data_IF_946221059585
#
_entry.id   IF_946221059585
#
_cell.length_a   1.000
_cell.length_b   1.000
_cell.length_c   1.000
_cell.angle_alpha   90.00
_cell.angle_beta   90.00
_cell.angle_gamma   90.00
#
_symmetry.space_group_name_H-M   'P 1'
#
loop_
_entity.id
_entity.type
_entity.pdbx_description
1 polymer ?
#
# COMPACT_ATOMS: atom_id res chain seq x y z
N UNK A 1 -19.48 12.76 13.93
CA UNK A 1 -19.05 11.76 13.14
C UNK A 1 -17.85 11.05 13.75
N UNK A 2 -18.29 9.89 14.47
CA UNK A 2 -17.02 9.33 15.01
C UNK A 2 -15.55 9.36 14.30
N UNK A 3 -14.81 9.89 14.60
CA UNK A 3 -13.48 9.30 14.07
C UNK A 3 -12.55 7.68 14.72
N UNK A 4 -13.63 7.06 13.27
CA UNK A 4 -12.84 5.65 13.59
C UNK A 4 -11.23 5.83 13.61
N UNK A 5 -10.72 5.86 14.48
CA UNK A 5 -9.17 5.89 14.62
C UNK A 5 -8.62 4.41 13.74
N UNK A 6 -8.18 4.67 12.93
CA UNK A 6 -7.08 3.37 11.93
C UNK A 6 -5.42 3.57 12.79
N UNK A 7 -5.81 2.97 13.85
CA UNK A 7 -4.77 1.98 14.86
C UNK A 7 -3.89 1.09 13.99
N UNK A 8 -3.40 2.17 12.66
CA UNK A 8 -1.95 1.86 12.08
C UNK A 8 -0.90 2.71 11.70
N UNK A 9 -1.01 3.32 12.50
CA UNK A 9 0.26 5.16 13.09
C UNK A 9 0.86 5.03 14.26
N UNK A 10 1.89 4.15 14.57
CA UNK A 10 2.51 4.30 15.49
C UNK A 10 4.15 5.01 14.99
N UNK A 11 4.47 6.43 14.51
CA UNK A 11 5.49 6.80 14.26
C UNK A 11 4.92 7.47 12.49
N UNK A 12 5.50 8.88 13.25
CA UNK A 12 5.11 10.23 12.26
C UNK A 12 5.35 10.03 10.59
N UNK A 13 5.58 9.16 9.95
CA UNK A 13 5.93 9.17 8.96
C UNK A 13 4.68 8.68 8.50
N UNK A 14 4.04 9.45 6.69
CA UNK A 14 3.28 8.96 6.09
C UNK A 14 3.29 8.10 5.27
N UNK A 15 2.97 6.97 5.82
CA UNK A 15 3.47 5.39 5.16
C UNK A 15 2.33 5.14 4.06
N UNK A 16 2.32 4.13 3.51
CA UNK A 16 0.87 3.69 2.48
C UNK A 16 0.36 3.07 2.88
N UNK A 17 0.57 2.54 4.35
CA UNK A 17 -0.63 1.94 5.44
C UNK A 17 -1.95 3.75 4.89
N UNK A 18 -1.31 4.45 5.47
CA UNK A 18 -2.05 5.54 5.52
C UNK A 18 -2.77 6.25 4.13
N UNK A 19 -1.91 5.96 2.97
CA UNK A 19 -2.85 6.17 1.57
C UNK A 19 -3.84 5.07 1.16
N UNK A 20 -3.81 4.18 1.88
CA UNK A 20 -4.79 2.88 1.65
C UNK A 20 -6.06 3.42 2.08
N UNK A 21 -6.09 4.35 3.21
CA UNK A 21 -7.34 5.20 3.74
C UNK A 21 -8.43 5.45 3.09
N UNK A 22 -7.41 6.24 1.74
CA UNK A 22 -8.70 6.81 0.76
C UNK A 22 -9.38 6.19 -0.45
N UNK A 23 -8.95 4.56 0.10
CA UNK A 23 -9.69 3.70 -1.09
C UNK A 23 -10.21 2.76 -0.28
N UNK A 24 -10.56 2.94 0.96
CA UNK A 24 -11.18 2.28 2.20
C UNK A 24 -12.98 1.95 1.61
N UNK A 25 -13.31 1.32 1.11
CA UNK A 25 -14.80 1.29 1.02
C UNK A 25 -16.29 1.84 2.19
N UNK A 26 -15.82 0.55 2.99
CA UNK A 26 -16.79 1.04 4.15
C UNK A 26 -16.10 0.60 5.34
N UNK A 27 -16.33 1.27 6.86
CA UNK A 27 -15.46 0.85 7.70
C UNK A 27 -15.32 -0.51 8.21
N UNK A 28 -14.42 -1.16 8.68
CA UNK A 28 -14.00 -2.58 8.65
C UNK A 28 -15.05 -3.34 9.82
N UNK A 29 -15.33 -4.60 9.50
CA UNK A 29 -16.10 -5.28 9.56
C UNK A 29 -15.32 -6.44 10.37
N UNK A 30 -16.02 -6.40 11.61
CA UNK A 30 -15.88 -7.73 12.65
C UNK A 30 -15.80 -9.10 11.97
N UNK A 31 -15.49 -10.03 11.96
CA UNK A 31 -15.06 -11.15 11.44
C UNK A 31 -15.87 -12.28 12.61
N UNK A 32 -16.33 -12.93 12.36
CA UNK A 32 -16.72 -14.44 13.23
C UNK A 32 -15.88 -15.53 12.84
N UNK A 33 -14.51 -16.04 13.20
CA UNK A 33 -13.71 -17.11 12.49
C UNK A 33 -14.52 -18.55 13.43
N UNK A 34 -14.95 -19.20 12.57
CA UNK A 34 -15.64 -20.87 12.60
C UNK A 34 -13.84 -21.85 13.48
N UNK A 35 -14.58 -22.22 14.45
CA UNK A 35 -13.54 -23.20 15.62
C UNK A 35 -12.76 -22.40 16.34
N UNK A 36 -12.69 -20.82 16.58
CA UNK A 36 -11.75 -20.17 17.44
C UNK A 36 -11.86 -20.28 18.82
N UNK A 37 -13.35 -20.54 19.08
CA UNK A 37 -14.19 -21.10 20.34
C UNK A 37 -13.06 -22.11 21.39
N UNK A 38 -12.53 -23.20 20.51
CA UNK A 38 -11.65 -24.12 20.72
C UNK A 38 -9.83 -23.43 21.78
N UNK A 39 -9.70 -22.62 20.69
CA UNK A 39 -8.37 -21.55 20.67
C UNK A 39 -8.29 -20.99 22.54
N UNK A 40 -9.76 -20.79 21.94
CA UNK A 40 -10.12 -19.66 23.58
C UNK A 40 -10.39 -19.90 24.86
N UNK A 41 -10.70 -21.38 24.57
CA UNK A 41 -10.99 -22.24 25.87
C UNK A 41 -9.65 -22.85 26.16
N UNK A 42 -9.10 -23.72 25.09
CA UNK A 42 -7.88 -24.63 25.20
C UNK A 42 -6.66 -23.34 26.22
N UNK A 43 -6.13 -22.39 25.80
CA UNK A 43 -5.30 -21.43 25.70
C UNK A 43 -5.56 -20.35 26.21
N UNK A 44 -6.72 -19.89 26.78
CA UNK A 44 -6.67 -18.54 27.69
C UNK A 44 -7.08 -17.72 27.08
N UNK A 45 -7.13 -17.69 25.42
CA UNK A 45 -6.85 -17.04 24.27
C UNK A 45 -7.77 -15.94 23.76
N UNK A 46 -7.92 -15.00 23.15
CA UNK A 46 -8.68 -14.00 22.52
C UNK A 46 -8.36 -13.89 20.83
N UNK A 47 -9.28 -13.52 20.28
CA UNK A 47 -8.78 -12.96 18.82
C UNK A 47 -9.74 -11.86 18.57
N UNK A 48 -9.26 -11.22 17.56
CA UNK A 48 -9.59 -10.06 17.00
C UNK A 48 -10.03 -10.35 14.96
N UNK A 49 -10.82 -10.23 14.86
CA UNK A 49 -10.36 -10.19 13.11
C UNK A 49 -11.27 -9.13 12.55
N UNK A 50 -10.70 -8.57 12.00
CA UNK A 50 -11.46 -7.57 11.02
C UNK A 50 -11.16 -7.60 9.22
N UNK A 51 -12.23 -7.37 8.76
CA UNK A 51 -12.49 -7.76 6.94
C UNK A 51 -12.37 -5.95 6.89
N UNK A 52 -10.97 -5.65 5.71
CA UNK A 52 -11.30 -4.43 5.34
C UNK A 52 -11.38 -4.39 3.39
N UNK A 53 -11.93 -3.25 3.01
CA UNK A 53 -12.75 -3.22 1.43
C UNK A 53 -12.10 -2.18 0.69
N UNK A 54 -10.62 -2.67 0.47
CA UNK A 54 -10.28 -1.59 -0.47
C UNK A 54 -10.33 -1.64 -2.07
N UNK A 55 -11.09 -0.38 -2.77
CA UNK A 55 -11.52 -0.24 -3.91
C UNK A 55 -9.89 0.92 -5.01
N UNK A 56 -9.00 -0.27 -5.13
CA UNK A 56 -7.38 0.62 -5.67
C UNK A 56 -8.11 0.08 -7.47
N UNK A 57 -7.43 1.57 -7.82
CA UNK A 57 -7.72 1.39 -9.45
C UNK A 57 -7.37 0.60 -10.12
N UNK A 58 -6.41 -0.20 -9.39
CA UNK A 58 -5.84 -1.99 -9.89
C UNK A 58 -6.90 -3.10 -10.10
N UNK A 59 -7.61 -2.71 -9.07
CA UNK A 59 -8.44 -3.84 -8.72
C UNK A 59 -8.76 -4.03 -7.56
N UNK A 60 -9.56 -4.59 -7.02
CA UNK A 60 -9.99 -5.47 -5.26
C UNK A 60 -9.23 -5.35 -4.48
N UNK A 61 -8.64 -5.09 -3.45
CA UNK A 61 -8.25 -5.66 -2.31
C UNK A 61 -8.75 -6.14 -1.15
N UNK A 62 -9.16 -7.05 -0.59
CA UNK A 62 -9.67 -7.38 0.61
C UNK A 62 -8.22 -7.92 1.62
N UNK A 63 -9.06 -7.61 2.59
CA UNK A 63 -7.75 -7.80 3.89
C UNK A 63 -8.65 -8.32 4.60
N UNK A 64 -7.62 -9.42 5.46
CA UNK A 64 -8.54 -9.70 6.90
C UNK A 64 -7.19 -9.74 7.52
N UNK A 65 -7.59 -8.65 8.57
CA UNK A 65 -6.59 -8.44 9.92
C UNK A 65 -7.19 -9.64 10.83
N UNK A 66 -6.36 -10.23 11.57
CA UNK A 66 -6.44 -11.59 12.27
C UNK A 66 -5.37 -11.16 13.85
N UNK A 67 -5.86 -10.59 14.69
CA UNK A 67 -4.93 -11.00 15.96
C UNK A 67 -5.08 -12.32 16.60
N UNK A 68 -4.33 -12.60 17.35
CA UNK A 68 -4.67 -13.87 18.08
C UNK A 68 -3.87 -13.39 19.29
N UNK A 69 -4.43 -13.01 20.64
CA UNK A 69 -4.09 -12.83 22.12
C UNK A 69 -4.06 -13.85 22.70
N UNK A 70 -2.59 -13.94 23.13
CA UNK A 70 -2.31 -15.42 24.21
C UNK A 70 -1.52 -14.82 25.45
N UNK A 71 -1.41 -15.55 26.76
CA UNK A 71 -0.94 -15.50 27.21
C UNK A 71 0.48 -15.16 27.54
N UNK A 72 1.04 -14.56 28.15
CA UNK A 72 2.54 -14.43 27.98
C UNK A 72 3.61 -15.65 28.59
N UNK A 73 2.74 -16.40 29.19
CA UNK A 73 2.98 -18.14 29.44
C UNK A 73 3.04 -19.07 28.51
N UNK A 74 2.35 -18.88 27.89
CA UNK A 74 1.90 -19.56 26.66
C UNK A 74 3.35 -20.40 26.04
N UNK A 75 3.71 -21.82 25.87
CA UNK A 75 4.42 -22.54 25.34
C UNK A 75 4.77 -22.32 23.69
N UNK A 76 5.97 -22.47 23.12
CA UNK A 76 6.25 -21.82 21.85
C UNK A 76 5.50 -23.10 20.93
N UNK A 77 5.19 -24.76 21.47
CA UNK A 77 4.63 -25.34 20.29
C UNK A 77 2.92 -25.04 21.09
N UNK A 78 2.21 -24.48 21.95
CA UNK A 78 0.96 -23.99 22.30
C UNK A 78 0.88 -22.74 21.17
N UNK A 79 2.04 -21.96 21.14
CA UNK A 79 1.76 -20.91 19.87
C UNK A 79 1.52 -21.38 18.61
N UNK A 80 2.68 -22.60 18.44
CA UNK A 80 2.31 -23.11 16.77
C UNK A 80 1.18 -23.91 16.59
N UNK A 81 0.50 -24.69 17.79
CA UNK A 81 -1.05 -24.56 17.34
C UNK A 81 -1.62 -23.81 17.68
N UNK A 82 -1.79 -22.74 18.07
CA UNK A 82 -2.85 -22.10 18.57
C UNK A 82 -2.81 -21.46 16.74
N UNK A 83 -1.60 -21.07 16.33
CA UNK A 83 -1.47 -20.14 15.21
C UNK A 83 -2.15 -21.28 13.58
N UNK A 84 -1.50 -22.20 13.68
CA UNK A 84 -2.10 -23.22 13.26
C UNK A 84 -3.71 -23.35 12.85
N UNK A 85 -4.26 -23.05 13.81
CA UNK A 85 -5.53 -23.57 13.94
C UNK A 85 -6.04 -21.91 13.60
N UNK A 86 -5.48 -20.95 13.81
CA UNK A 86 -6.40 -19.96 13.54
C UNK A 86 -6.22 -19.39 11.64
N UNK A 87 -5.44 -19.52 11.44
CA UNK A 87 -5.17 -19.71 10.18
C UNK A 87 -5.91 -20.68 9.14
N UNK A 88 -5.87 -21.58 9.53
CA UNK A 88 -6.88 -22.65 9.11
C UNK A 88 -8.52 -22.11 9.13
N UNK A 89 -9.23 -21.43 10.28
CA UNK A 89 -10.20 -20.58 10.32
C UNK A 89 -10.62 -19.81 9.84
N UNK A 90 -9.26 -18.70 9.19
CA UNK A 90 -9.33 -17.97 8.54
C UNK A 90 -9.92 -18.62 6.93
N UNK A 91 -8.55 -19.36 6.66
CA UNK A 91 -8.80 -19.85 5.46
C UNK A 91 -10.13 -20.97 4.74
N UNK A 92 -10.48 -21.42 6.39
CA UNK A 92 -11.98 -21.79 6.34
C UNK A 92 -13.14 -20.84 5.75
N UNK A 93 -13.24 -19.49 6.29
CA UNK A 93 -13.80 -18.51 6.13
C UNK A 93 -13.72 -18.34 5.21
N UNK A 94 -12.37 -17.94 4.44
CA UNK A 94 -12.36 -17.41 2.77
C UNK A 94 -12.41 -18.06 2.15
N UNK A 95 -12.86 -19.31 1.59
CA UNK A 95 -13.39 -20.56 0.82
C UNK A 95 -15.13 -20.75 0.84
N UNK A 96 -15.51 -20.45 1.95
CA UNK A 96 -17.13 -20.33 2.13
C UNK A 96 -17.69 -18.39 1.66
N UNK A 97 -16.41 -17.80 1.76
CA UNK A 97 -16.75 -16.07 1.28
C UNK A 97 -16.61 -16.68 -0.18
N UNK A 98 -15.52 -16.93 -1.23
CA UNK A 98 -15.49 -17.46 -2.54
C UNK A 98 -16.15 -18.27 -2.92
N UNK A 99 -16.89 -19.19 -2.31
CA UNK A 99 -18.40 -20.08 -2.71
C UNK A 99 -19.65 -19.56 -3.10
N UNK A 100 -19.61 -18.29 -2.36
CA UNK A 100 -20.89 -17.53 -2.64
C UNK A 100 -20.90 -16.23 -3.29
N UNK A 101 -19.97 -16.09 -3.49
CA UNK A 101 -19.57 -14.95 -4.77
C UNK A 101 -19.08 -15.31 -6.34
N UNK A 102 -19.69 -14.80 -6.82
CA UNK A 102 -19.22 -15.17 -8.29
C UNK A 102 -17.33 -14.32 -8.34
N UNK A 103 -16.85 -15.21 -9.10
CA UNK A 103 -15.31 -14.86 -9.16
C UNK A 103 -15.19 -13.71 -9.92
N UNK A 104 -14.53 -12.07 -9.18
CA UNK A 104 -14.58 -11.14 -9.96
C UNK A 104 -13.22 -10.77 -10.25
N UNK A 105 -13.16 -10.87 -11.49
CA UNK A 105 -11.37 -10.48 -12.29
C UNK A 105 -10.90 -10.04 -11.33
N UNK A 106 -9.51 -9.76 -10.98
CA UNK A 106 -8.73 -8.80 -10.37
C UNK A 106 -9.19 -8.10 -8.81
N UNK A 107 -8.91 -9.34 -8.36
CA UNK A 107 -9.14 -9.67 -6.57
C UNK A 107 -7.92 -9.98 -5.93
N UNK A 108 -7.58 -9.30 -4.75
CA UNK A 108 -6.51 -9.71 -4.17
C UNK A 108 -6.91 -10.32 -3.07
N UNK A 109 -7.37 -11.10 -2.34
CA UNK A 109 -7.68 -11.60 -1.06
C UNK A 109 -6.65 -11.93 -0.21
N UNK A 110 -6.01 -11.11 1.06
CA UNK A 110 -5.20 -11.55 1.39
C UNK A 110 -5.72 -11.66 3.15
N UNK A 111 -4.88 -11.63 4.02
CA UNK A 111 -4.39 -12.68 5.74
C UNK A 111 -3.33 -11.97 5.95
N UNK A 112 -3.50 -10.84 7.17
CA UNK A 112 -2.40 -10.34 8.18
C UNK A 112 -2.39 -10.67 9.17
N UNK A 113 -1.84 -12.07 9.78
CA UNK A 113 -1.57 -12.03 10.74
C UNK A 113 -0.79 -11.68 11.92
N UNK A 114 -1.22 -11.41 13.06
CA UNK A 114 -0.32 -11.08 14.54
C UNK A 114 -0.65 -12.09 15.66
N UNK A 115 0.37 -12.34 16.34
CA UNK A 115 -0.11 -12.98 17.72
C UNK A 115 0.37 -11.84 18.68
N UNK A 116 -0.25 -11.36 19.85
CA UNK A 116 0.30 -10.68 20.77
C UNK A 116 0.05 -11.37 22.20
N UNK A 117 1.30 -11.37 23.09
CA UNK A 117 1.93 -11.66 24.00
C UNK A 117 1.17 -11.02 25.01
N UNK A 118 0.06 -11.36 25.84
CA UNK A 118 -0.14 -10.28 26.96
C UNK A 118 -0.09 -10.80 28.71
N UNK A 119 0.45 -10.15 29.82
CA UNK A 119 0.21 -10.45 31.06
C UNK A 119 -0.70 -10.78 31.89
N UNK A 120 -1.80 -10.04 31.39
CA UNK A 120 -3.57 -10.51 31.71
C UNK A 120 -4.43 -10.66 31.04
N UNK A 121 -5.23 -11.40 30.90
CA UNK A 121 -6.95 -11.32 30.84
C UNK A 121 -7.20 -10.31 31.46
N UNK A 122 -7.56 -9.43 29.97
CA UNK A 122 -8.39 -8.06 30.09
C UNK A 122 -10.19 -8.35 30.45
N UNK A 123 -9.66 -8.18 31.93
CA UNK A 123 -11.15 -8.46 32.18
C UNK A 123 -12.40 -7.14 31.68
N UNK A 124 -13.70 -7.49 31.36
CA UNK A 124 -14.40 -6.82 30.33
C UNK A 124 -14.99 -5.62 31.00
N UNK A 125 -14.76 -5.76 32.36
CA UNK A 125 -15.28 -4.20 33.14
C UNK A 125 -14.62 -3.48 32.78
N UNK A 126 -13.88 -2.84 33.04
CA UNK A 126 -13.82 -1.23 33.71
C UNK A 126 -13.20 0.07 32.22
N UNK A 127 -14.80 0.61 32.09
CA UNK A 127 -14.66 2.01 31.63
C UNK A 127 -14.10 2.71 32.64
N UNK A 128 -12.98 4.12 31.90
CA UNK A 128 -12.41 4.76 32.80
C UNK A 128 -11.34 4.97 33.19
N UNK A 129 -10.51 5.05 33.15
CA UNK A 129 -9.62 5.64 34.08
C UNK A 129 -7.92 6.02 32.46
N UNK A 130 -7.83 7.64 32.36
CA UNK A 130 -6.48 7.84 31.49
C UNK A 130 -6.02 7.50 32.14
N UNK A 131 -4.74 6.48 31.46
CA UNK A 131 -3.69 6.73 31.78
C UNK A 131 -2.69 5.88 30.39
N UNK A 132 -1.89 6.95 29.77
CA UNK A 132 -1.11 6.67 29.00
C UNK A 132 -0.11 5.86 29.23
N UNK A 133 -0.11 5.07 29.78
CA UNK A 133 0.97 4.05 30.03
C UNK A 133 0.93 3.26 28.19
N UNK A 134 1.93 3.33 27.76
CA UNK A 134 2.28 2.58 26.70
C UNK A 134 2.55 1.20 27.12
N UNK A 135 1.64 0.72 27.17
CA UNK A 135 1.47 -1.22 26.94
C UNK A 135 2.46 -1.27 25.66
N UNK A 136 3.34 -1.50 26.17
CA UNK A 136 4.62 -2.79 24.77
C UNK A 136 3.80 -3.76 24.29
N UNK A 137 2.96 -3.82 23.36
CA UNK A 137 2.44 -4.78 22.61
C UNK A 137 3.50 -5.82 22.43
N UNK A 138 3.45 -6.94 23.09
CA UNK A 138 4.61 -7.77 23.01
C UNK A 138 4.05 -8.25 21.79
N UNK A 139 4.33 -8.07 20.25
CA UNK A 139 3.76 -8.60 19.08
C UNK A 139 5.15 -9.94 19.01
N UNK A 140 4.64 -10.86 18.43
CA UNK A 140 5.84 -12.10 18.36
C UNK A 140 6.12 -12.07 17.16
N UNK A 141 7.16 -12.08 16.93
CA UNK A 141 7.89 -11.63 15.13
C UNK A 141 7.74 -13.41 14.63
N UNK A 142 7.33 -13.51 13.38
CA UNK A 142 7.23 -14.35 12.89
C UNK A 142 7.07 -14.41 11.38
N UNK A 143 7.45 -15.33 10.37
CA UNK A 143 7.26 -15.33 9.13
C UNK A 143 6.84 -16.68 8.72
N UNK A 144 6.07 -16.72 6.77
CA UNK A 144 5.14 -17.26 6.59
C UNK A 144 6.49 -18.05 5.38
N UNK A 145 6.57 -17.31 4.48
CA UNK A 145 7.70 -17.75 3.64
C UNK A 145 7.26 -19.13 2.45
N UNK A 146 7.83 -19.40 1.50
CA UNK A 146 7.45 -20.19 0.75
C UNK A 146 7.22 -21.47 1.30
N UNK A 147 7.88 -22.03 1.98
CA UNK A 147 8.09 -23.23 2.78
C UNK A 147 6.88 -23.27 3.22
N UNK A 148 6.42 -22.73 4.37
CA UNK A 148 4.70 -22.60 5.05
C UNK A 148 3.85 -23.03 4.30
N UNK A 149 3.43 -22.41 3.07
CA UNK A 149 2.76 -22.55 1.93
C UNK A 149 2.52 -23.75 1.75
N UNK A 150 3.97 -24.77 1.57
CA UNK A 150 4.59 -25.98 0.93
C UNK A 150 4.62 -26.72 1.95
N UNK A 151 4.38 -26.72 3.38
CA UNK A 151 4.26 -27.69 4.66
C UNK A 151 2.94 -27.75 5.13
N UNK A 152 2.47 -26.48 5.50
CA UNK A 152 1.16 -26.56 6.29
C UNK A 152 0.18 -26.48 5.60
N UNK A 153 0.36 -25.50 4.74
CA UNK A 153 -0.62 -25.68 3.77
C UNK A 153 -1.19 -25.88 2.39
N UNK A 154 -0.87 -26.91 1.98
CA UNK A 154 -0.53 -27.71 0.99
C UNK A 154 -1.74 -27.67 0.02
N UNK A 155 -2.92 -28.20 1.02
CA UNK A 155 -4.54 -28.48 0.04
C UNK A 155 -4.96 -27.70 -0.13
N UNK A 156 -4.42 -25.72 0.04
CA UNK A 156 -5.12 -24.96 -0.07
C UNK A 156 -4.60 -24.23 -1.32
N UNK A 157 -3.34 -24.56 -1.52
CA UNK A 157 -2.84 -24.46 -2.85
C UNK A 157 -3.11 -25.03 -4.10
N UNK A 158 -3.62 -26.28 -4.15
CA UNK A 158 -3.61 -26.81 -5.34
C UNK A 158 -5.18 -26.75 -5.61
N UNK A 159 -6.16 -26.20 -4.88
CA UNK A 159 -7.66 -26.21 -5.65
C UNK A 159 -7.88 -25.00 -6.05
N UNK A 160 -8.12 -24.72 -7.54
CA UNK A 160 -7.96 -23.87 -8.68
C UNK A 160 -8.59 -22.34 -8.71
N UNK A 161 -8.62 -22.31 -7.25
CA UNK A 161 -9.21 -20.41 -6.81
C UNK A 161 -8.59 -19.59 -6.68
N UNK A 162 -9.23 -18.47 -6.27
CA UNK A 162 -8.09 -17.22 -5.97
C UNK A 162 -7.56 -17.69 -4.49
N UNK A 163 -6.20 -17.50 -4.73
CA UNK A 163 -5.20 -18.28 -3.15
C UNK A 163 -5.25 -16.85 -2.64
N UNK A 164 -5.78 -17.66 -1.37
CA UNK A 164 -5.64 -16.15 -0.16
C UNK A 164 -3.64 -15.94 0.31
N UNK A 165 -3.05 -14.98 0.17
CA UNK A 165 -1.54 -14.66 0.27
C UNK A 165 -2.01 -14.40 1.80
N UNK A 166 -1.17 -15.29 2.94
CA UNK A 166 -0.83 -14.72 4.37
C UNK A 166 0.86 -14.18 4.30
N UNK A 167 0.48 -13.20 5.43
CA UNK A 167 1.42 -12.32 5.47
C UNK A 167 1.09 -12.15 7.29
N UNK A 168 2.80 -12.30 7.68
CA UNK A 168 2.84 -11.69 9.20
C UNK A 168 2.69 -10.58 9.52
N UNK A 169 2.18 -9.90 10.41
CA UNK A 169 1.48 -8.24 10.63
C UNK A 169 3.23 -7.71 10.36
N UNK A 170 4.44 -7.99 10.67
CA UNK A 170 5.69 -7.47 10.51
C UNK A 170 6.05 -7.34 9.13
N UNK A 171 5.98 -8.55 8.39
CA UNK A 171 6.47 -8.89 7.09
C UNK A 171 5.30 -7.64 6.24
N UNK A 172 4.16 -7.49 6.52
CA UNK A 172 3.12 -7.07 5.93
C UNK A 172 3.50 -5.34 6.12
N UNK A 173 4.04 -4.85 7.10
CA UNK A 173 3.99 -3.65 7.50
C UNK A 173 5.68 -3.20 6.93
N UNK A 174 6.22 -3.96 6.72
CA UNK A 174 7.81 -4.22 5.96
C UNK A 174 7.74 -3.96 4.70
N UNK A 175 7.16 -4.45 3.68
CA UNK A 175 6.49 -4.19 2.81
C UNK A 175 5.80 -3.56 2.39
N UNK A 176 4.75 -2.56 2.91
CA UNK A 176 3.89 -1.55 2.58
C UNK A 176 5.14 -0.16 2.84
N UNK A 177 6.28 -0.23 3.54
CA UNK A 177 7.29 0.49 3.46
C UNK A 177 8.24 0.57 2.37
N UNK A 178 8.23 -0.56 2.12
CA UNK A 178 9.16 -1.17 0.65
C UNK A 178 8.80 -0.25 -0.29
N UNK A 179 7.59 -0.81 -0.78
CA UNK A 179 6.84 -0.59 -2.14
C UNK A 179 6.32 0.88 -2.09
N UNK A 180 5.54 1.67 -1.34
CA UNK A 180 5.43 2.41 -0.94
C UNK A 180 4.62 3.38 -1.93
N UNK A 181 3.69 2.35 -2.60
CA UNK A 181 2.77 3.09 -3.82
C UNK A 181 1.62 1.65 -3.62
N UNK A 182 0.16 2.04 -3.82
CA UNK A 182 -0.83 1.23 -4.08
C UNK A 182 -0.41 0.54 -5.67
N UNK A 183 0.22 1.46 -6.82
CA UNK A 183 0.65 0.12 -7.81
C UNK A 183 1.39 -0.54 -7.58
N UNK A 184 2.76 -0.39 -6.91
CA UNK A 184 3.94 -1.49 -6.53
C UNK A 184 3.72 -2.17 -5.52
N UNK A 185 2.50 -2.12 -4.63
CA UNK A 185 1.87 -2.97 -3.62
C UNK A 185 1.07 -4.07 -4.58
N UNK A 186 -0.01 -3.64 -5.23
CA UNK A 186 -0.46 -4.22 -6.32
C UNK A 186 0.66 -5.30 -7.15
N UNK A 187 1.54 -4.89 -7.80
CA UNK A 187 2.44 -5.40 -8.55
C UNK A 187 2.75 -6.47 -7.46
N UNK A 188 3.34 -6.29 -6.24
CA UNK A 188 3.80 -7.23 -5.61
C UNK A 188 3.26 -8.06 -5.09
N UNK A 189 1.97 -7.77 -5.03
CA UNK A 189 0.70 -8.82 -5.15
C UNK A 189 1.04 -9.87 -5.81
N UNK A 190 0.63 -9.42 -7.04
CA UNK A 190 0.71 -10.42 -8.53
C UNK A 190 1.81 -11.19 -8.15
N UNK A 191 3.41 -10.35 -8.37
CA UNK A 191 4.64 -11.80 -7.97
C UNK A 191 4.68 -12.11 -6.97
N UNK A 192 4.43 -12.22 -5.59
CA UNK A 192 4.07 -13.24 -4.65
C UNK A 192 3.31 -14.51 -4.95
N UNK A 193 2.20 -13.91 -5.36
CA UNK A 193 0.97 -15.38 -6.15
C UNK A 193 2.02 -15.88 -7.13
N UNK A 194 2.73 -15.33 -7.90
CA UNK A 194 3.61 -15.79 -8.98
C UNK A 194 4.65 -16.54 -8.11
N UNK A 195 5.20 -16.29 -7.47
CA UNK A 195 5.84 -16.84 -6.64
C UNK A 195 5.67 -18.21 -5.92
N UNK A 196 4.80 -18.22 -5.14
CA UNK A 196 3.51 -18.89 -4.50
C UNK A 196 2.95 -20.11 -5.48
N UNK A 197 2.86 -19.86 -6.51
CA UNK A 197 1.92 -21.14 -8.46
C UNK A 197 3.11 -21.41 -7.92
N UNK A 198 4.55 -21.28 -8.67
CA UNK A 198 5.67 -21.68 -8.76
C UNK A 198 6.11 -22.86 -7.73
N UNK A 199 6.07 -22.08 -6.85
CA UNK A 199 6.65 -23.48 -5.83
C UNK A 199 5.57 -24.52 -5.65
N UNK A 200 4.40 -24.00 -5.49
CA UNK A 200 3.07 -25.40 -5.30
C UNK A 200 3.54 -26.33 -6.94
N UNK A 201 3.81 -25.47 -8.06
CA UNK A 201 4.00 -26.55 -9.29
C UNK A 201 5.35 -27.34 -9.21
N UNK A 202 6.73 -26.34 -8.57
CA UNK A 202 7.80 -27.47 -8.35
C UNK A 202 7.99 -28.02 -7.65
N UNK A 203 7.18 -28.08 -6.76
CA UNK A 203 7.64 -28.47 -5.48
C UNK A 203 8.92 -27.99 -4.26
N UNK A 204 9.60 -26.44 -5.19
CA UNK A 204 10.65 -26.34 -4.19
C UNK A 204 9.98 -24.63 -3.93
N UNK A 205 10.81 -24.37 -2.77
CA UNK A 205 10.10 -23.18 -1.89
C UNK A 205 10.91 -22.39 -3.08
N UNK A 206 10.00 -20.96 -3.28
CA UNK A 206 10.79 -20.42 -4.62
C UNK A 206 11.26 -18.92 -3.94
N UNK A 207 11.04 -18.88 -2.42
CA UNK A 207 11.57 -17.31 -1.58
C UNK A 207 11.96 -18.16 -0.23
N UNK A 208 12.62 -17.49 0.26
CA UNK A 208 12.70 -18.01 2.05
C UNK A 208 11.99 -16.63 3.05
N UNK A 209 11.91 -15.58 2.38
CA UNK A 209 11.52 -14.91 3.38
C UNK A 209 10.53 -13.64 2.11
N UNK A 210 9.72 -12.84 2.82
CA UNK A 210 8.90 -11.79 2.41
C UNK A 210 9.93 -10.33 2.18
N UNK A 211 10.41 -10.61 3.16
CA UNK A 211 11.42 -9.27 3.23
C UNK A 211 12.52 -9.37 1.56
N UNK A 212 12.92 -10.50 1.36
CA UNK A 212 14.23 -11.32 0.58
C UNK A 212 13.27 -11.36 -0.93
N UNK A 213 11.93 -11.31 -0.56
CA UNK A 213 10.99 -11.39 -2.17
C UNK A 213 10.41 -9.85 -2.71
N UNK A 214 10.56 -9.05 -1.74
CA UNK A 214 10.55 -7.97 -1.80
C UNK A 214 11.34 -6.98 -2.36
N UNK A 215 12.52 -7.18 -1.77
CA UNK A 215 13.91 -6.84 -2.53
C UNK A 215 14.43 -7.23 -3.75
N UNK A 216 14.12 -8.37 -4.00
CA UNK A 216 14.30 -8.87 -5.64
C UNK A 216 13.30 -8.36 -6.32
N UNK A 217 11.96 -8.01 -6.18
CA UNK A 217 10.80 -7.59 -6.71
C UNK A 217 11.30 -6.15 -7.16
N UNK A 218 11.97 -5.09 -6.26
CA UNK A 218 12.38 -3.75 -6.30
C UNK A 218 13.51 -3.86 -6.93
N UNK A 219 14.38 -4.89 -7.21
CA UNK A 219 15.74 -4.87 -7.87
C UNK A 219 15.93 -5.20 -9.34
N UNK A 220 14.17 -5.42 -9.61
CA UNK A 220 14.18 -5.87 -11.16
C UNK A 220 13.71 -4.87 -12.13
N UNK A 221 14.36 -5.31 -13.01
CA UNK A 221 14.01 -4.54 -14.60
C UNK A 221 12.74 -4.34 -14.64
N UNK A 222 12.03 -5.63 -14.21
CA UNK A 222 10.42 -5.56 -15.35
C UNK A 222 9.76 -4.43 -14.10
N UNK A 223 10.20 -3.87 -13.26
CA UNK A 223 9.43 -2.73 -12.33
C UNK A 223 9.17 -1.54 -13.64
N UNK A 224 10.29 -1.16 -14.30
CA UNK A 224 9.92 -0.37 -15.13
C UNK A 224 9.14 -0.64 -16.41
N UNK A 225 8.13 -1.59 -16.65
CA UNK A 225 8.02 -2.16 -18.01
C UNK A 225 6.36 -1.20 -17.83
N UNK A 226 5.63 -1.29 -16.60
CA UNK A 226 4.47 -0.26 -16.84
C UNK A 226 4.78 1.08 -17.48
N UNK A 227 5.95 1.71 -17.23
CA UNK A 227 6.69 3.06 -17.35
C UNK A 227 7.16 3.07 -19.24
N UNK A 228 7.93 1.63 -19.52
CA UNK A 228 8.13 1.91 -20.97
C UNK A 228 7.19 1.24 -21.48
N UNK A 229 6.08 1.05 -21.60
CA UNK A 229 4.31 0.88 -22.12
C UNK A 229 4.02 2.21 -22.13
N UNK A 230 3.75 2.89 -21.24
CA UNK A 230 2.97 4.20 -21.39
C UNK A 230 4.33 5.27 -22.10
N UNK A 231 5.60 5.78 -21.73
CA UNK A 231 6.90 6.00 -22.30
C UNK A 231 6.30 5.65 -24.47
N UNK A 232 6.44 4.48 -24.25
CA UNK A 232 6.03 3.80 -25.58
C UNK A 232 5.23 4.52 -26.54
N UNK A 233 3.75 4.33 -26.01
CA UNK A 233 2.67 4.91 -26.33
C UNK A 233 2.84 6.54 -26.58
N UNK A 234 2.97 7.38 -25.54
CA UNK A 234 3.15 8.64 -25.86
C UNK A 234 4.29 9.08 -27.25
N UNK A 235 5.23 8.43 -27.30
CA UNK A 235 5.55 8.38 -28.42
C UNK A 235 4.96 8.18 -29.62
N UNK A 236 4.15 6.98 -29.83
CA UNK A 236 3.48 6.34 -30.89
C UNK A 236 2.15 7.36 -31.24
N UNK A 237 1.87 8.24 -30.24
CA UNK A 237 0.77 9.17 -30.54
C UNK A 237 1.81 10.83 -30.26
N UNK A 238 2.55 11.06 -30.58
CA UNK A 238 3.41 12.43 -30.61
C UNK A 238 3.37 13.31 -29.95
N UNK A 239 3.08 12.90 -28.94
CA UNK A 239 3.36 13.79 -27.40
C UNK A 239 4.91 14.00 -26.69
N UNK A 240 5.62 12.81 -27.46
CA UNK A 240 7.00 12.69 -26.78
C UNK A 240 7.97 12.49 -28.35
N UNK A 241 9.17 12.99 -28.01
CA UNK A 241 10.01 12.90 -29.73
C UNK A 241 10.56 11.79 -29.40
N UNK A 242 11.18 11.09 -28.23
CA UNK A 242 12.07 10.42 -27.51
C UNK A 242 11.60 9.90 -26.41
N UNK A 243 12.40 8.66 -26.27
CA UNK A 243 12.09 8.16 -24.98
C UNK A 243 12.78 8.77 -23.70
N UNK A 244 12.10 8.67 -22.34
CA UNK A 244 12.53 9.46 -21.32
C UNK A 244 13.94 9.11 -20.60
N UNK A 245 15.32 9.88 -21.18
CA UNK A 245 16.63 9.51 -20.51
C UNK A 245 16.83 8.85 -19.18
N UNK A 246 15.73 9.05 -18.18
CA UNK A 246 15.61 8.94 -16.87
C UNK A 246 15.45 7.33 -16.51
N UNK A 247 14.00 7.21 -17.61
CA UNK A 247 13.94 6.09 -17.76
C UNK A 247 14.59 4.74 -18.19
N UNK A 248 15.06 5.31 -19.21
CA UNK A 248 16.40 4.34 -20.08
C UNK A 248 17.16 4.08 -19.25
N UNK A 249 18.25 5.45 -18.46
CA UNK A 249 18.94 4.96 -17.80
C UNK A 249 18.79 3.91 -16.45
N UNK A 250 17.75 4.25 -15.79
CA UNK A 250 17.51 3.53 -14.43
C UNK A 250 16.75 2.00 -14.90
N UNK A 251 16.55 1.79 -16.20
CA UNK A 251 15.60 0.52 -16.54
C UNK A 251 17.63 -0.43 -16.67
N UNK A 252 18.19 0.82 -17.42
CA UNK A 252 19.37 -0.19 -17.99
C UNK A 252 20.05 -0.51 -16.55
N UNK A 253 20.41 0.49 -15.90
CA UNK A 253 20.91 -0.05 -14.61
C UNK A 253 20.72 -0.95 -13.90
N UNK A 254 19.33 -1.34 -13.62
CA UNK A 254 18.73 -2.39 -13.35
C UNK A 254 19.01 -3.85 -13.74
N UNK A 255 18.90 -3.61 -15.22
CA UNK A 255 18.60 -5.14 -16.18
C UNK A 255 20.42 -5.09 -16.32
N UNK A 256 21.63 -4.40 -15.53
CA UNK A 256 22.76 -4.84 -15.63
C UNK A 256 23.35 -5.09 -14.30
N UNK A 257 22.51 -4.57 -13.26
CA UNK A 257 22.95 -5.15 -12.29
C UNK A 257 24.18 -4.12 -11.40
N UNK A 258 23.52 -2.75 -12.41
CA UNK A 258 24.93 -1.94 -11.77
C UNK A 258 24.84 -1.42 -10.48
N UNK A 259 26.10 -0.90 -9.92
CA UNK A 259 26.19 0.22 -8.91
C UNK A 259 25.32 1.17 -8.48
N UNK A 260 25.10 1.49 -9.78
CA UNK A 260 23.60 3.09 -9.68
C UNK A 260 22.62 2.62 -9.38
N UNK A 261 22.06 1.42 -9.63
CA UNK A 261 20.85 0.97 -9.45
C UNK A 261 20.23 1.52 -8.04
N UNK A 262 21.52 0.92 -7.19
CA UNK A 262 21.00 1.29 -5.69
C UNK A 262 21.18 3.31 -5.46
N UNK A 263 21.36 3.78 -6.10
CA UNK A 263 21.12 5.27 -5.86
C UNK A 263 19.86 5.71 -6.56
N UNK A 264 19.50 5.15 -7.74
CA UNK A 264 18.33 5.24 -8.64
C UNK A 264 17.21 4.83 -7.32
N UNK A 265 16.79 3.76 -6.75
CA UNK A 265 16.69 3.49 -5.75
C UNK A 265 16.07 3.67 -4.83
N UNK A 266 16.99 4.87 -4.17
CA UNK A 266 17.17 5.86 -3.33
C UNK A 266 16.10 7.02 -3.65
N UNK A 267 16.84 7.45 -4.93
CA UNK A 267 15.97 8.47 -5.60
C UNK A 267 14.55 8.16 -5.55
N UNK A 268 14.14 7.29 -6.16
CA UNK A 268 12.30 6.44 -6.47
C UNK A 268 12.25 6.99 -4.92
N UNK A 269 12.67 6.26 -3.83
CA UNK A 269 11.69 6.20 -2.88
C UNK A 269 11.86 7.51 -1.65
N UNK A 270 12.75 8.08 -2.11
CA UNK A 270 12.43 9.75 -1.81
C UNK A 270 11.31 10.49 -2.70
N UNK A 271 11.35 10.55 -3.78
CA UNK A 271 10.18 11.09 -4.28
C UNK A 271 9.05 10.67 -3.98
N UNK A 272 8.62 9.34 -3.50
CA UNK A 272 7.24 8.70 -3.12
C UNK A 272 7.22 9.19 -1.95
N UNK A 273 7.77 9.66 -1.04
CA UNK A 273 7.48 9.59 0.13
C UNK A 273 7.55 11.51 0.15
N UNK A 274 8.43 12.00 -0.57
CA UNK A 274 7.54 13.37 -1.19
C UNK A 274 6.53 13.96 -1.22
N UNK A 275 6.54 12.94 -2.18
CA UNK A 275 4.82 12.85 -3.16
C UNK A 275 3.96 12.77 -2.89
N UNK A 276 4.31 11.57 -1.37
CA UNK A 276 3.09 11.18 -0.62
C UNK A 276 3.03 12.88 0.23
N UNK A 277 4.10 13.39 1.17
CA UNK A 277 3.46 14.05 1.65
C UNK A 277 2.66 15.69 0.95
N UNK A 278 3.28 15.74 -0.36
CA UNK A 278 2.58 16.67 -1.00
C UNK A 278 1.46 16.54 -1.05
N UNK A 279 1.04 15.06 -1.45
CA UNK A 279 -0.66 15.07 -1.81
C UNK A 279 -1.26 15.07 -0.26
N UNK A 280 -0.49 14.60 0.71
CA UNK A 280 -1.50 14.50 1.95
C UNK A 280 -1.76 15.77 2.53
N UNK A 281 -0.83 16.93 2.40
CA UNK A 281 -1.31 18.48 2.90
C UNK A 281 -2.24 18.66 1.68
N UNK A 282 -1.74 18.27 0.74
CA UNK A 282 -3.22 18.94 -0.05
C UNK A 282 -4.43 18.59 0.20
N UNK A 283 -4.89 16.83 0.28
CA UNK A 283 -5.69 16.41 0.55
C UNK A 283 -6.30 16.76 2.21
N UNK A 284 -5.39 17.26 3.21
CA UNK A 284 -6.25 17.84 4.18
C UNK A 284 -6.23 19.44 3.76
N UNK A 285 -5.63 20.36 3.72
CA UNK A 285 -5.77 21.54 3.22
C UNK A 285 -7.06 22.04 2.42
N UNK A 286 -7.50 20.68 1.81
CA UNK A 286 -9.15 20.87 0.96
C UNK A 286 -10.30 20.35 1.84
N UNK A 287 -9.84 19.57 3.08
CA UNK A 287 -10.81 18.87 3.73
C UNK A 287 -10.90 20.17 4.94
N UNK A 288 -9.93 20.73 5.32
CA UNK A 288 -10.22 22.08 6.18
C UNK A 288 -10.62 23.17 5.86
N UNK A 289 -10.55 23.43 4.21
CA UNK A 289 -11.52 24.59 3.63
C UNK A 289 -13.24 23.87 3.50
N UNK A 290 -13.31 22.63 3.34
CA UNK A 290 -15.16 22.43 3.17
C UNK A 290 -15.21 22.11 4.85
N UNK A 291 -14.85 21.73 5.99
CA UNK A 291 -15.31 21.75 7.22
C UNK A 291 -15.79 23.72 7.56
N UNK A 292 -14.91 24.17 7.15
CA UNK A 292 -14.82 25.81 7.18
C UNK A 292 -15.75 26.62 6.49
N UNK A 293 -16.54 25.86 5.41
CA UNK A 293 -17.59 26.47 4.26
C UNK A 293 -18.74 25.92 4.35
N UNK A 294 -19.14 25.14 5.31
CA UNK A 294 -20.63 24.43 5.32
C UNK A 294 -21.48 23.94 6.45
N UNK A 295 -22.18 24.43 7.24
CA UNK A 295 -23.07 24.00 7.66
C UNK A 295 -24.31 23.65 7.27
N UNK A 296 -24.27 23.20 6.23
CA UNK A 296 -25.14 22.20 5.28
C UNK A 296 -24.60 20.91 5.24
N UNK A 297 -25.49 19.89 5.23
CA UNK A 297 -25.06 18.19 4.87
C UNK A 297 -25.54 17.98 3.17
N UNK A 298 -24.84 18.47 2.60
CA UNK A 298 -24.48 18.17 1.08
C UNK A 298 -24.25 16.52 1.12
N UNK A 299 -25.37 15.71 0.46
CA UNK A 299 -25.69 14.24 0.55
C UNK A 299 -24.64 14.31 -1.46
N UNK A 300 -23.66 14.44 -1.81
CA UNK A 300 -23.15 14.19 -2.66
C UNK A 300 -21.86 12.77 -2.72
N UNK A 301 -21.99 12.43 -3.49
CA UNK A 301 -21.34 11.02 -3.82
C UNK A 301 -19.80 11.72 -4.51
N UNK A 302 -18.57 11.73 -4.23
CA UNK A 302 -17.37 11.96 -3.57
C UNK A 302 -16.02 12.90 -4.91
N UNK A 303 -16.64 13.88 -5.46
CA UNK A 303 -15.80 13.78 -6.06
C UNK A 303 -14.31 14.56 -5.36
N UNK A 304 -14.45 14.83 -4.00
CA UNK A 304 -13.39 15.07 -3.10
C UNK A 304 -12.49 13.74 -3.31
N UNK A 305 -13.44 12.52 -3.14
CA UNK A 305 -11.98 10.91 -2.92
C UNK A 305 -11.34 10.73 -4.69
N UNK A 306 -12.24 11.21 -5.55
CA UNK A 306 -11.40 10.92 -6.87
C UNK A 306 -10.51 11.23 -7.17
N UNK A 307 -10.15 12.59 -7.03
CA UNK A 307 -9.45 13.10 -7.24
C UNK A 307 -8.16 13.12 -6.36
N UNK A 308 -7.61 12.78 -5.17
CA UNK A 308 -7.05 12.57 -4.16
C UNK A 308 -6.48 11.10 -4.70
N UNK A 309 -7.18 9.81 -4.60
CA UNK A 309 -6.93 8.70 -5.43
C UNK A 309 -6.15 8.76 -6.26
N UNK A 310 -6.61 9.91 -7.74
CA UNK A 310 -5.59 9.94 -8.90
C UNK A 310 -4.28 10.49 -7.97
N UNK A 311 -4.31 11.26 -7.21
CA UNK A 311 -2.43 12.36 -6.77
C UNK A 311 -1.96 10.93 -6.04
N UNK A 312 -2.16 9.74 -5.57
CA UNK A 312 -1.98 8.61 -4.57
C UNK A 312 -1.61 7.62 -5.80
N UNK A 313 -2.64 7.36 -6.55
CA UNK A 313 -2.42 6.14 -8.03
C UNK A 313 -1.17 6.28 -8.79
N UNK A 314 -0.28 7.24 -8.30
CA UNK A 314 1.16 7.15 -9.17
C UNK A 314 2.17 6.32 -8.82
N UNK A 315 3.03 5.49 -9.44
CA UNK A 315 3.91 4.52 -9.55
C UNK A 315 5.38 5.19 -9.46
N UNK A 316 6.26 4.44 -8.45
CA UNK A 316 7.00 4.99 -8.07
C UNK A 316 8.58 5.55 -8.93
N UNK A 317 8.20 5.57 -10.32
CA UNK A 317 8.90 6.42 -11.38
C UNK A 317 8.22 7.52 -11.72
N UNK A 318 6.40 7.15 -11.86
CA UNK A 318 5.88 8.76 -11.99
C UNK A 318 5.83 9.56 -10.98
N UNK A 319 6.05 9.35 -9.72
CA UNK A 319 6.32 9.92 -8.43
C UNK A 319 7.98 10.73 -8.70
N UNK A 320 8.83 9.90 -9.16
CA UNK A 320 9.94 10.40 -9.29
C UNK A 320 10.11 11.14 -10.65
N UNK A 321 9.63 11.47 -11.72
CA UNK A 321 9.55 12.31 -12.34
C UNK A 321 9.16 13.73 -11.77
N UNK A 322 7.49 13.78 -11.68
CA UNK A 322 7.17 14.44 -11.33
C UNK A 322 7.88 15.55 -10.16
N UNK A 323 8.97 14.84 -8.57
CA UNK A 323 9.35 15.17 -8.05
C UNK A 323 10.34 15.83 -8.31
N UNK A 324 10.94 15.45 -9.58
CA UNK A 324 11.97 15.71 -10.10
C UNK A 324 12.03 16.76 -10.98
N UNK A 325 10.27 16.82 -11.59
CA UNK A 325 10.27 18.64 -12.01
C UNK A 325 10.11 19.28 -11.15
N UNK A 326 10.36 18.96 -9.97
CA UNK A 326 9.79 20.13 -8.88
C UNK A 326 11.07 20.83 -8.65
N UNK A 327 12.20 19.83 -8.12
CA UNK A 327 13.33 20.18 -7.91
C UNK A 327 14.22 20.35 -8.68
N UNK A 328 13.95 20.63 -10.15
CA UNK A 328 14.46 21.56 -11.34
C UNK A 328 14.34 23.03 -10.83
N UNK A 329 13.45 23.53 -10.73
CA UNK A 329 12.91 24.76 -10.71
C UNK A 329 14.31 25.90 -9.78
N UNK A 330 14.66 25.52 -8.76
CA UNK A 330 15.79 26.13 -8.26
C UNK A 330 17.36 26.35 -9.49
N UNK A 331 17.53 25.46 -10.10
CA UNK A 331 17.84 25.48 -11.32
C UNK A 331 17.88 26.21 -12.63
N UNK A 332 16.77 26.14 -12.81
CA UNK A 332 16.15 26.74 -14.10
C UNK A 332 16.82 28.54 -13.98
N UNK A 333 16.93 29.16 -15.35
CA UNK A 333 17.70 30.32 -15.36
C UNK A 333 16.83 31.46 -14.95
N UNK A 334 17.52 32.47 -14.19
CA UNK A 334 16.93 33.86 -13.43
C UNK A 334 16.13 34.24 -13.83
N UNK A 335 16.17 34.29 -15.27
CA UNK A 335 15.03 34.90 -15.99
C UNK A 335 13.59 34.17 -16.06
N UNK A 336 13.50 32.61 -16.13
CA UNK A 336 12.26 31.86 -16.13
C UNK A 336 12.16 31.62 -14.63
N UNK A 337 12.59 31.96 -13.35
CA UNK A 337 11.65 31.92 -12.48
C UNK A 337 11.62 33.69 -12.10
N UNK A 338 11.59 34.33 -12.64
CA UNK A 338 11.37 35.41 -12.49
C UNK A 338 9.72 35.40 -13.19
N UNK A 339 9.68 35.42 -14.38
CA UNK A 339 8.82 35.58 -15.04
C UNK A 339 7.72 34.51 -14.99
N UNK A 340 8.02 32.86 -14.44
CA UNK A 340 7.33 32.10 -13.95
C UNK A 340 7.35 31.28 -15.51
N UNK A 341 6.49 30.02 -15.31
CA UNK A 341 6.50 29.29 -16.61
C UNK A 341 5.63 28.02 -16.15
N UNK A 342 5.42 27.17 -17.20
CA UNK A 342 4.50 26.38 -17.27
C UNK A 342 4.91 25.29 -17.73
N UNK A 343 4.92 23.82 -16.95
CA UNK A 343 5.43 22.67 -17.45
C UNK A 343 4.69 21.44 -17.03
N UNK A 344 4.66 20.77 -18.63
CA UNK A 344 3.16 19.92 -18.91
C UNK A 344 4.07 18.09 -18.40
N UNK A 345 3.73 17.55 -17.39
CA UNK A 345 4.20 16.30 -17.16
C UNK A 345 2.57 15.10 -17.54
N UNK A 346 3.35 13.76 -17.44
CA UNK A 346 2.54 13.08 -17.12
C UNK A 346 2.87 11.87 -16.66
N UNK A 347 1.42 10.98 -16.32
CA UNK A 347 1.84 9.92 -15.31
C UNK A 347 2.73 8.49 -16.33
N UNK A 348 3.77 7.76 -15.99
CA UNK A 348 3.92 6.89 -16.51
C UNK A 348 3.44 5.77 -16.12
N UNK A 349 2.19 6.01 -15.41
CA UNK A 349 1.67 4.50 -14.87
C UNK A 349 0.07 4.48 -15.76
N UNK A 350 -0.14 5.56 -15.51
CA UNK A 350 -1.87 5.84 -16.41
C UNK A 350 -1.66 6.58 -17.77
N UNK A 351 -1.51 5.72 -19.01
CA UNK A 351 -2.17 6.39 -20.21
C UNK A 351 -2.77 7.75 -20.17
N UNK A 352 -2.75 9.47 -20.51
CA UNK A 352 -3.73 10.01 -20.14
C UNK A 352 -3.78 10.86 -19.29
N UNK A 353 -3.09 10.58 -18.13
CA UNK A 353 -3.27 11.52 -16.91
C UNK A 353 -2.25 12.53 -17.19
N UNK A 354 -2.52 13.40 -17.14
CA UNK A 354 -1.63 14.72 -17.46
C UNK A 354 -1.53 15.10 -16.15
N UNK A 355 -0.40 16.23 -15.84
CA UNK A 355 -0.39 16.85 -14.89
C UNK A 355 0.11 18.65 -15.43
N UNK A 356 -0.15 19.42 -15.27
CA UNK A 356 0.22 21.03 -15.30
C UNK A 356 0.60 21.43 -14.20
N UNK A 357 1.94 21.75 -14.23
CA UNK A 357 3.03 22.11 -12.90
C UNK A 357 3.21 23.79 -13.50
N UNK A 358 2.88 25.19 -12.99
CA UNK A 358 2.65 26.31 -12.95
C UNK A 358 3.29 26.86 -11.85
N UNK A 359 4.69 27.31 -12.17
CA UNK A 359 6.06 27.93 -10.77
C UNK A 359 5.39 29.65 -12.07
N UNK A 360 4.40 30.11 -10.35
CA UNK A 360 4.54 31.36 -10.24
C UNK A 360 6.15 32.28 -10.51
N UNK A 361 6.24 33.05 -11.08
CA UNK A 361 7.33 34.14 -10.96
C UNK A 361 7.58 35.12 -9.88
N UNK A 362 9.15 35.35 -9.27
CA UNK A 362 8.84 35.76 -7.90
C UNK A 362 8.97 37.56 -8.22
N UNK A 363 8.43 38.19 -9.14
CA UNK A 363 8.62 39.32 -9.50
C UNK A 363 6.80 39.83 -9.73
N UNK A 364 5.99 40.59 -8.69
CA UNK A 364 5.10 41.34 -8.75
C UNK A 364 4.19 41.27 -10.31
N UNK A 365 5.04 41.57 -11.65
CA UNK A 365 4.62 41.90 -12.70
C UNK A 365 4.73 40.28 -13.90
N UNK A 366 5.27 39.53 -13.08
CA UNK A 366 4.99 38.53 -13.78
C UNK A 366 4.11 38.06 -14.57
N UNK A 367 4.67 38.04 -16.05
CA UNK A 367 3.70 38.03 -17.39
C UNK A 367 2.24 36.63 -16.24
N UNK A 368 2.95 35.53 -16.12
CA UNK A 368 2.06 34.34 -15.89
C UNK A 368 1.06 34.46 -14.67
N UNK A 369 1.80 35.76 -14.06
CA UNK A 369 0.47 35.48 -12.49
C UNK A 369 -0.61 37.01 -13.00
N UNK A 370 -0.25 37.47 -14.28
CA UNK A 370 -1.42 38.40 -14.81
C UNK A 370 -2.35 37.58 -15.68
N UNK A 371 -2.11 36.21 -16.31
CA UNK A 371 -2.79 35.44 -17.73
C UNK A 371 -3.85 34.48 -16.26
N UNK A 372 -3.24 33.85 -15.55
CA UNK A 372 -4.36 33.31 -15.08
C UNK A 372 -5.47 34.14 -13.97
N UNK A 373 -5.02 35.39 -13.51
CA UNK A 373 -6.52 36.08 -12.86
C UNK A 373 -7.22 36.43 -13.57
N UNK A 374 -6.83 36.36 -14.94
CA UNK A 374 -8.06 37.31 -15.98
C UNK A 374 -8.84 35.88 -16.52
N UNK A 375 -8.69 34.19 -16.31
CA UNK A 375 -8.98 33.46 -16.72
C UNK A 375 -10.03 32.77 -15.77
N UNK A 376 -9.36 32.76 -14.67
CA UNK A 376 -10.61 31.90 -13.34
C UNK A 376 -11.63 33.34 -13.04
#
# INVERSE_FOLDING_TARGET
>A
MSHSSTIISDGGYLDLASELACYLQTAAVDIALAGMQTIEQQYDARYSARSYHYQLSSGKLQLLALTLYLPMSTSSADIERARMTAIKAALAWHKSSLSQNEHVAQTHDILVFDIQLTDNVVDGHKKNTDSQDSKQLNHLQHAFGARYFLEDLVVDMSEGGQQLQVFSWHDWHSILVAVQTPYELWRFLNYHLEQLQYSAISHVPSFVSEEVLVAEFLQSASLFTPAITVDNALIKYDIQDKPNPALVAMALAYKNQSTTAQMYQQHMQQAATLWSQLSTQMIAAYADKQTSSNGQESSTEPLGFRWQQQLLDESLFSRHELIRTLYRHPKQSKTLQQDGYIVHQHSYETLGRHYVLIFYGQDAQAKIAKMLFNRI
#
